data_IF_237145102187
#
_entry.id   IF_237145102187
#
_cell.length_a   1.000
_cell.length_b   1.000
_cell.length_c   1.000
_cell.angle_alpha   90.00
_cell.angle_beta   90.00
_cell.angle_gamma   90.00
#
_symmetry.space_group_name_H-M   'P 1'
#
loop_
_entity.id
_entity.type
_entity.pdbx_description
1 polymer ?
#
# COMPACT_ATOMS: atom_id res chain seq x y z
N UNK A 1 -129.99 2.00 59.38
CA UNK A 1 -128.77 1.50 59.72
C UNK A 1 -127.90 0.83 59.02
N UNK A 2 -128.22 0.00 57.87
CA UNK A 2 -127.77 -0.68 57.31
C UNK A 2 -126.71 -0.06 55.55
N UNK A 3 -127.58 1.07 55.30
CA UNK A 3 -126.95 1.46 54.46
C UNK A 3 -125.79 2.64 54.81
N UNK A 4 -126.13 3.22 55.93
CA UNK A 4 -124.93 4.55 56.71
C UNK A 4 -123.70 3.84 57.10
N UNK A 5 -123.72 2.46 57.23
CA UNK A 5 -122.66 1.36 58.03
C UNK A 5 -121.86 1.36 56.41
N UNK A 6 -122.22 1.13 55.77
CA UNK A 6 -121.70 0.61 54.44
C UNK A 6 -121.35 1.73 53.74
N UNK A 7 -121.38 3.22 53.43
CA UNK A 7 -121.13 4.17 53.18
C UNK A 7 -119.92 4.89 53.74
N UNK A 8 -119.92 4.36 55.62
CA UNK A 8 -118.86 4.69 56.32
C UNK A 8 -117.59 3.76 55.40
N UNK A 9 -117.84 2.71 55.96
CA UNK A 9 -116.77 1.65 55.28
C UNK A 9 -115.95 2.03 54.10
N UNK A 10 -117.02 2.22 53.18
CA UNK A 10 -116.13 2.62 52.39
C UNK A 10 -115.66 3.92 51.93
N UNK A 11 -115.65 4.76 52.54
CA UNK A 11 -114.89 6.56 52.87
C UNK A 11 -113.86 5.82 53.62
N UNK A 12 -113.92 4.96 54.89
CA UNK A 12 -112.89 4.78 55.39
C UNK A 12 -112.17 3.91 54.28
N UNK A 13 -111.93 2.74 53.63
CA UNK A 13 -111.20 2.29 52.62
C UNK A 13 -110.65 3.01 51.55
N UNK A 14 -111.39 4.21 51.36
CA UNK A 14 -111.15 5.11 50.26
C UNK A 14 -109.91 5.74 50.75
N UNK A 15 -110.14 6.02 51.96
CA UNK A 15 -108.86 7.43 53.02
C UNK A 15 -108.11 6.55 53.35
N UNK A 16 -108.36 5.20 53.76
CA UNK A 16 -106.84 4.28 53.83
C UNK A 16 -106.31 3.96 52.77
N UNK A 17 -106.97 3.65 51.46
CA UNK A 17 -106.40 3.88 50.61
C UNK A 17 -105.16 5.39 50.05
N UNK A 18 -106.07 6.40 50.31
CA UNK A 18 -105.30 7.51 49.86
C UNK A 18 -103.98 7.48 50.93
N UNK A 19 -104.41 7.35 52.18
CA UNK A 19 -103.24 7.49 52.66
C UNK A 19 -102.14 6.28 53.10
N UNK A 20 -102.31 5.01 52.52
CA UNK A 20 -101.37 4.26 51.88
C UNK A 20 -100.65 4.81 50.67
N UNK A 21 -101.18 5.21 49.90
CA UNK A 21 -99.97 5.53 48.69
C UNK A 21 -99.86 6.82 48.98
N UNK A 22 -100.32 7.67 49.57
CA UNK A 22 -99.63 9.01 49.84
C UNK A 22 -97.97 8.24 50.46
N UNK A 23 -98.49 7.46 51.92
CA UNK A 23 -97.26 6.70 52.70
C UNK A 23 -96.29 6.00 51.34
N UNK A 24 -96.86 5.43 50.40
CA UNK A 24 -95.81 4.30 49.86
C UNK A 24 -95.00 5.67 49.05
N UNK A 25 -95.73 6.35 48.69
CA UNK A 25 -94.83 7.71 47.52
C UNK A 25 -94.26 8.47 48.36
N UNK A 26 -94.36 8.65 49.52
CA UNK A 26 -93.12 9.28 50.90
C UNK A 26 -91.93 8.21 50.83
N UNK A 27 -92.38 6.94 50.97
CA UNK A 27 -91.34 6.08 51.54
C UNK A 27 -90.57 5.70 49.98
N UNK A 28 -91.16 5.45 48.80
CA UNK A 28 -90.37 5.87 47.27
C UNK A 28 -89.61 7.15 47.00
N UNK A 29 -90.04 8.08 47.56
CA UNK A 29 -89.70 9.81 47.44
C UNK A 29 -88.14 9.44 48.47
N UNK A 30 -88.61 8.75 49.19
CA UNK A 30 -87.24 8.77 50.29
C UNK A 30 -86.13 8.11 50.30
N UNK A 31 -86.67 6.66 49.34
CA UNK A 31 -85.39 5.90 49.11
C UNK A 31 -84.64 6.18 47.89
N UNK A 32 -85.38 7.28 46.66
CA UNK A 32 -85.04 8.12 45.83
C UNK A 32 -84.22 8.90 46.19
N UNK A 33 -84.15 10.14 47.41
CA UNK A 33 -83.25 10.59 47.38
C UNK A 33 -82.38 9.87 48.27
N UNK A 34 -82.32 8.87 49.33
CA UNK A 34 -80.99 8.43 49.69
C UNK A 34 -80.23 7.81 48.05
N UNK A 35 -80.73 6.93 47.14
CA UNK A 35 -79.64 6.79 46.53
C UNK A 35 -79.12 7.75 45.40
N UNK A 36 -80.31 8.78 45.12
CA UNK A 36 -79.22 10.44 44.38
C UNK A 36 -78.41 11.05 45.88
N UNK A 37 -78.18 10.58 46.90
CA UNK A 37 -76.82 11.22 48.05
C UNK A 37 -76.24 10.14 48.12
N UNK A 38 -76.37 8.94 48.03
CA UNK A 38 -75.42 7.81 47.81
C UNK A 38 -74.37 7.82 46.26
N UNK A 39 -75.02 8.22 45.57
CA UNK A 39 -74.93 8.00 44.30
C UNK A 39 -73.51 9.63 44.13
N UNK A 40 -74.04 10.96 44.41
CA UNK A 40 -73.19 12.24 44.73
C UNK A 40 -72.08 11.32 45.71
N UNK A 41 -72.42 10.67 46.55
CA UNK A 41 -71.31 10.72 47.50
C UNK A 41 -69.83 9.65 46.81
N UNK A 42 -70.61 8.80 46.11
CA UNK A 42 -69.80 7.46 45.01
C UNK A 42 -69.02 8.50 44.19
N UNK A 43 -69.37 9.39 43.39
CA UNK A 43 -69.24 10.51 42.39
C UNK A 43 -68.34 11.46 43.04
N UNK A 44 -68.00 12.04 44.43
CA UNK A 44 -67.21 12.54 44.82
C UNK A 44 -66.55 11.55 45.36
N UNK A 45 -66.35 10.77 46.07
CA UNK A 45 -64.98 9.41 46.11
C UNK A 45 -64.16 8.88 44.62
N UNK A 46 -65.04 8.70 43.53
CA UNK A 46 -64.49 8.69 42.55
C UNK A 46 -63.41 9.67 41.95
N UNK A 47 -63.96 11.23 42.05
CA UNK A 47 -63.61 12.44 42.38
C UNK A 47 -62.04 12.65 42.93
N UNK A 48 -62.12 12.17 44.00
CA UNK A 48 -60.63 12.70 45.06
C UNK A 48 -59.91 11.37 44.56
N UNK A 49 -60.36 9.81 44.41
CA UNK A 49 -59.70 9.17 43.97
C UNK A 49 -58.28 9.24 42.74
N UNK A 50 -59.57 9.61 41.64
CA UNK A 50 -58.69 10.49 40.66
C UNK A 50 -57.79 11.30 40.92
N UNK A 51 -58.09 12.33 41.62
CA UNK A 51 -56.85 13.33 42.49
C UNK A 51 -55.82 12.70 42.63
N UNK A 52 -55.97 12.11 43.92
CA UNK A 52 -55.14 11.45 44.49
C UNK A 52 -53.82 10.62 43.44
N UNK A 53 -54.64 10.00 42.56
CA UNK A 53 -53.30 8.89 41.65
C UNK A 53 -53.02 10.23 40.57
N UNK A 54 -53.78 11.26 39.97
CA UNK A 54 -52.91 12.45 39.34
C UNK A 54 -51.74 12.77 40.13
N UNK A 55 -52.24 12.82 41.40
CA UNK A 55 -50.87 13.45 42.50
C UNK A 55 -49.66 12.58 42.33
N UNK A 56 -50.05 11.46 42.48
CA UNK A 56 -49.03 10.12 42.47
C UNK A 56 -48.39 9.83 41.77
N UNK A 57 -48.64 10.38 39.92
CA UNK A 57 -48.66 10.01 38.90
C UNK A 57 -47.21 11.56 38.83
N UNK A 58 -47.90 12.70 38.80
CA UNK A 58 -47.15 13.53 38.82
C UNK A 58 -45.60 13.48 39.86
N UNK A 59 -45.57 12.98 40.98
CA UNK A 59 -44.60 12.91 41.74
C UNK A 59 -43.78 11.81 41.37
N UNK A 60 -44.18 10.62 40.54
CA UNK A 60 -43.49 9.71 39.78
C UNK A 60 -42.59 10.25 38.95
N UNK A 61 -43.38 10.90 38.13
CA UNK A 61 -42.52 11.60 37.03
C UNK A 61 -41.15 12.48 37.79
N UNK A 62 -41.75 13.47 38.27
CA UNK A 62 -40.79 14.43 38.75
C UNK A 62 -39.53 13.26 39.67
N UNK A 63 -39.60 12.11 40.35
CA UNK A 63 -38.61 11.13 40.60
C UNK A 63 -38.13 10.55 39.53
N UNK A 64 -38.86 10.55 38.36
CA UNK A 64 -38.31 9.55 37.23
C UNK A 64 -37.25 10.74 36.50
N UNK A 65 -38.00 12.01 36.25
CA UNK A 65 -37.19 13.29 35.79
C UNK A 65 -35.75 13.28 36.55
N UNK A 66 -35.68 13.34 38.24
CA UNK A 66 -34.83 13.51 38.47
C UNK A 66 -33.43 12.05 38.68
N UNK A 67 -33.81 11.36 38.61
CA UNK A 67 -33.14 9.78 38.51
C UNK A 67 -32.64 10.00 37.33
N UNK A 68 -33.28 10.20 35.84
CA UNK A 68 -32.10 10.36 34.47
C UNK A 68 -31.53 11.36 34.66
N UNK A 69 -31.80 12.51 35.15
CA UNK A 69 -30.60 13.32 35.22
C UNK A 69 -29.43 12.83 36.04
N UNK A 70 -29.83 12.21 36.96
CA UNK A 70 -28.97 11.70 38.13
C UNK A 70 -27.79 10.67 37.14
N UNK A 71 -28.61 9.88 36.69
CA UNK A 71 -27.92 8.63 35.67
C UNK A 71 -27.61 9.54 34.85
N UNK A 72 -27.69 10.27 34.17
CA UNK A 72 -26.78 11.10 33.01
C UNK A 72 -26.13 11.67 33.33
N UNK A 73 -25.85 12.23 34.73
CA UNK A 73 -24.78 13.14 35.22
C UNK A 73 -23.56 11.55 35.79
N UNK A 74 -24.18 10.70 36.35
CA UNK A 74 -23.32 9.48 37.74
C UNK A 74 -22.59 8.54 35.84
N UNK A 75 -23.82 8.43 35.04
CA UNK A 75 -23.01 7.51 34.34
C UNK A 75 -22.79 7.40 32.65
N UNK A 76 -23.58 8.04 32.18
CA UNK A 76 -23.85 8.67 30.56
C UNK A 76 -22.62 10.17 30.37
N UNK A 77 -22.37 10.73 31.38
CA UNK A 77 -21.35 12.17 31.33
C UNK A 77 -19.68 11.27 31.28
N UNK A 78 -19.27 10.32 32.65
CA UNK A 78 -18.33 9.64 32.57
C UNK A 78 -17.91 8.56 31.48
N UNK A 79 -18.83 8.18 31.09
CA UNK A 79 -18.83 6.99 29.94
C UNK A 79 -18.63 7.96 28.91
N UNK A 80 -19.29 9.00 28.48
CA UNK A 80 -18.70 9.82 27.12
C UNK A 80 -17.52 10.46 27.30
N UNK A 81 -17.19 10.53 28.26
CA UNK A 81 -15.90 11.19 28.62
C UNK A 81 -14.65 9.88 28.54
N UNK A 82 -14.99 9.22 28.80
CA UNK A 82 -13.81 7.79 28.92
C UNK A 82 -14.22 7.72 27.50
N UNK A 83 -15.19 7.21 27.07
CA UNK A 83 -14.99 6.91 25.61
C UNK A 83 -14.21 8.17 24.29
N UNK A 84 -14.44 9.42 24.61
CA UNK A 84 -13.74 10.45 23.91
C UNK A 84 -12.27 9.90 24.26
N UNK A 85 -12.10 9.95 25.60
CA UNK A 85 -10.71 9.60 26.18
C UNK A 85 -10.02 8.09 25.03
N UNK A 86 -10.74 7.46 25.09
CA UNK A 86 -10.49 6.24 24.42
C UNK A 86 -10.39 6.26 22.85
N UNK A 87 -11.02 6.62 22.26
CA UNK A 87 -11.04 7.57 21.08
C UNK A 87 -9.90 7.91 20.25
N UNK A 88 -9.89 9.12 20.94
CA UNK A 88 -8.52 9.90 21.23
C UNK A 88 -7.37 9.45 21.38
N UNK A 89 -6.94 8.56 22.18
CA UNK A 89 -5.84 7.61 22.36
C UNK A 89 -5.78 6.66 21.21
N UNK A 90 -6.73 5.88 20.51
CA UNK A 90 -6.53 5.39 19.51
C UNK A 90 -6.38 6.29 18.12
N UNK A 91 -7.13 7.25 18.43
CA UNK A 91 -6.74 7.98 17.12
C UNK A 91 -4.99 8.42 17.26
N UNK A 92 -4.57 8.85 18.29
CA UNK A 92 -3.51 9.36 18.36
C UNK A 92 -2.55 7.94 17.82
N UNK A 93 -2.77 7.02 18.32
CA UNK A 93 -2.26 5.60 18.63
C UNK A 93 -1.96 5.36 16.62
N UNK A 94 -2.59 5.26 16.51
CA UNK A 94 -3.25 4.94 14.95
C UNK A 94 -2.34 5.93 13.89
N UNK A 95 -2.45 7.49 14.24
CA UNK A 95 -1.32 8.37 13.70
C UNK A 95 -0.16 7.85 14.17
N UNK A 96 0.25 7.80 14.80
CA UNK A 96 1.75 7.55 15.17
C UNK A 96 2.28 6.46 14.81
N UNK A 97 1.74 5.23 14.36
CA UNK A 97 1.80 3.71 13.64
C UNK A 97 1.91 4.56 12.46
N UNK A 98 1.04 4.72 11.79
CA UNK A 98 1.23 5.68 9.91
C UNK A 98 2.40 6.08 10.49
N UNK A 99 2.60 7.38 11.05
CA UNK A 99 3.64 8.16 10.51
C UNK A 99 4.88 7.19 10.91
N UNK A 100 4.76 6.37 11.87
CA UNK A 100 6.22 5.51 12.08
C UNK A 100 6.32 4.38 10.61
N UNK A 101 5.59 4.03 10.47
CA UNK A 101 5.61 2.99 8.97
C UNK A 101 6.04 4.10 7.70
N UNK A 102 5.28 5.27 7.50
CA UNK A 102 5.81 6.07 6.17
C UNK A 102 7.30 6.91 7.15
N UNK A 103 7.60 6.64 7.95
CA UNK A 103 8.98 7.30 7.85
C UNK A 103 10.11 5.89 7.93
N UNK A 104 10.04 4.69 8.45
CA UNK A 104 10.45 3.57 8.10
C UNK A 104 10.36 3.53 6.49
N UNK A 105 9.26 3.64 5.91
CA UNK A 105 9.05 3.48 4.40
C UNK A 105 9.79 4.75 3.68
N UNK A 106 10.14 5.40 3.67
CA UNK A 106 11.17 7.08 3.86
C UNK A 106 12.64 6.37 3.83
N UNK A 107 12.91 6.33 4.94
CA UNK A 107 14.23 5.94 5.44
C UNK A 107 14.71 4.59 4.27
N UNK A 108 13.69 3.68 4.57
CA UNK A 108 14.46 2.43 3.72
C UNK A 108 14.68 2.85 1.99
N UNK A 109 13.57 3.84 1.60
CA UNK A 109 13.55 4.47 0.18
C UNK A 109 14.57 5.13 -0.11
N UNK A 110 14.83 5.95 1.09
CA UNK A 110 16.38 6.93 0.72
C UNK A 110 17.84 6.08 0.96
N UNK A 111 17.67 5.12 1.61
CA UNK A 111 18.74 3.91 1.80
C UNK A 111 19.04 3.32 0.59
N UNK A 112 17.88 2.79 0.21
CA UNK A 112 17.96 2.09 -1.14
C UNK A 112 18.31 3.12 -2.58
N UNK A 113 17.75 3.99 -2.34
CA UNK A 113 18.25 4.96 -3.60
C UNK A 113 19.92 5.56 -3.38
N UNK A 114 20.26 6.11 -2.29
CA UNK A 114 21.72 6.05 -1.79
C UNK A 114 22.56 4.61 -2.08
N UNK A 115 22.33 3.62 -1.52
CA UNK A 115 23.02 2.37 -2.02
C UNK A 115 22.79 2.22 -3.98
N UNK A 116 21.59 2.32 -4.57
CA UNK A 116 21.83 1.83 -5.88
C UNK A 116 22.67 3.14 -6.04
N UNK A 117 23.07 4.28 -6.21
CA UNK A 117 24.12 5.40 -6.44
C UNK A 117 25.07 5.08 -6.37
N UNK A 118 25.51 4.60 -5.21
CA UNK A 118 26.54 4.23 -4.75
C UNK A 118 27.57 2.99 -5.43
N UNK A 119 26.33 2.00 -5.73
CA UNK A 119 26.41 0.53 -6.37
C UNK A 119 26.65 1.20 -7.84
N UNK A 120 26.31 2.47 -8.61
CA UNK A 120 26.28 2.85 -9.85
C UNK A 120 27.61 3.71 -10.17
N UNK A 121 27.55 4.26 -9.06
CA UNK A 121 28.96 5.38 -9.13
C UNK A 121 30.09 4.05 -9.01
N UNK A 122 29.86 3.30 -8.33
CA UNK A 122 31.19 1.95 -8.41
C UNK A 122 31.28 1.81 -9.31
N UNK A 123 30.32 0.61 -9.95
CA UNK A 123 29.98 0.19 -10.84
C UNK A 123 30.77 1.25 -12.38
N UNK A 124 30.52 2.30 -12.72
CA UNK A 124 31.01 3.30 -13.50
C UNK A 124 32.39 3.40 -13.51
N UNK A 125 32.73 3.49 -12.19
CA UNK A 125 34.12 3.97 -11.92
C UNK A 125 34.94 2.03 -12.09
N UNK A 126 34.26 0.98 -11.77
CA UNK A 126 35.04 0.02 -12.43
C UNK A 126 34.92 -0.18 -14.01
N UNK A 127 33.93 0.00 -14.84
CA UNK A 127 33.58 0.48 -15.96
C UNK A 127 34.71 1.22 -16.44
N UNK A 128 34.77 2.47 -15.98
CA UNK A 128 36.16 3.19 -16.55
C UNK A 128 37.61 2.51 -16.65
N UNK A 129 37.76 1.93 -15.45
CA UNK A 129 39.15 1.32 -15.05
C UNK A 129 39.38 0.86 -15.74
N UNK A 130 38.04 -0.74 -16.23
CA UNK A 130 38.71 -1.38 -17.04
C UNK A 130 39.02 -0.94 -18.77
N UNK A 131 38.13 -0.32 -19.35
CA UNK A 131 37.99 0.47 -20.49
C UNK A 131 39.67 0.81 -20.62
N UNK A 132 40.09 1.64 -19.62
CA UNK A 132 41.44 2.29 -20.06
C UNK A 132 42.48 1.06 -20.07
N UNK A 133 42.36 0.52 -18.41
CA UNK A 133 43.18 -1.04 -19.05
C UNK A 133 42.72 -1.95 -19.74
N UNK A 134 41.93 -2.17 -20.74
CA UNK A 134 41.95 -2.57 -21.64
C UNK A 134 42.40 -1.91 -22.90
N UNK A 135 42.38 -0.61 -23.09
CA UNK A 135 43.09 0.60 -23.76
C UNK A 135 44.46 0.03 -23.60
N UNK A 136 44.91 0.59 -22.62
CA UNK A 136 46.33 0.45 -22.23
C UNK A 136 47.21 -1.23 -22.79
N UNK A 137 46.44 -2.14 -22.37
CA UNK A 137 46.74 -3.73 -22.67
C UNK A 137 46.65 -3.56 -24.60
N UNK A 138 46.14 -3.39 -25.13
CA UNK A 138 46.15 -2.47 -26.45
C UNK A 138 47.22 -2.16 -27.15
N UNK A 139 47.61 -1.28 -26.51
CA UNK A 139 48.61 -0.33 -26.85
C UNK A 139 50.11 -1.36 -26.20
N UNK A 140 50.21 -2.08 -25.46
CA UNK A 140 51.23 -2.75 -24.63
C UNK A 140 51.22 -4.24 -25.95
N UNK A 141 50.05 -4.95 -26.29
CA UNK A 141 50.11 -5.82 -27.20
C UNK A 141 50.80 -5.45 -28.56
N UNK A 142 49.95 -4.11 -29.20
CA UNK A 142 50.85 -3.82 -29.98
C UNK A 142 52.17 -3.55 -30.08
N UNK A 143 53.13 -3.10 -28.95
CA UNK A 143 54.27 -2.67 -28.46
C UNK A 143 55.48 -3.91 -28.46
N UNK A 144 54.65 -5.01 -27.30
CA UNK A 144 55.09 -6.80 -27.33
C UNK A 144 54.68 -7.28 -28.59
N UNK A 145 53.97 -6.92 -29.41
CA UNK A 145 54.32 -7.71 -30.88
C UNK A 145 55.26 -7.50 -31.78
N UNK A 146 55.58 -5.99 -31.69
CA UNK A 146 56.54 -5.17 -32.26
C UNK A 146 57.69 -5.81 -31.77
N UNK A 147 57.85 -5.64 -30.45
CA UNK A 147 58.93 -6.39 -29.61
C UNK A 147 59.53 -7.65 -29.91
N UNK A 148 58.65 -8.54 -29.85
CA UNK A 148 58.82 -10.10 -30.16
C UNK A 148 58.94 -10.06 -31.45
N UNK A 149 58.56 -9.43 -32.61
CA UNK A 149 59.14 -9.37 -33.84
C UNK A 149 60.37 -8.93 -33.98
N UNK A 150 60.94 -8.01 -33.75
CA UNK A 150 62.32 -7.09 -33.60
C UNK A 150 63.18 -8.13 -32.86
N UNK A 151 63.17 -9.05 -31.98
CA UNK A 151 63.87 -10.20 -30.95
C UNK A 151 63.72 -11.25 -32.37
N UNK A 152 62.54 -11.49 -33.27
CA UNK A 152 62.85 -13.12 -33.88
C UNK A 152 63.18 -12.39 -35.31
N UNK A 153 63.13 -11.54 -35.76
CA UNK A 153 63.57 -11.25 -36.82
C UNK A 153 65.10 -11.38 -37.39
N UNK A 154 66.05 -11.47 -36.46
CA UNK A 154 67.45 -12.14 -36.74
C UNK A 154 67.31 -13.57 -36.93
N UNK A 155 66.16 -14.25 -36.16
CA UNK A 155 66.10 -15.97 -36.39
C UNK A 155 65.98 -16.31 -38.05
N UNK A 156 64.26 -15.32 -38.42
CA UNK A 156 64.44 -15.58 -39.75
C UNK A 156 65.04 -15.10 -40.59
N UNK A 157 66.11 -14.11 -40.49
CA UNK A 157 66.71 -13.64 -41.49
C UNK A 157 68.32 -14.43 -41.46
N UNK A 158 68.64 -15.40 -40.61
CA UNK A 158 69.54 -16.22 -39.96
C UNK A 158 69.04 -17.44 -41.12
N UNK A 159 67.61 -18.24 -40.84
CA UNK A 159 67.31 -19.47 -41.32
C UNK A 159 66.57 -19.07 -42.57
N UNK A 160 66.54 -18.38 -42.90
CA UNK A 160 66.48 -17.04 -44.82
C UNK A 160 67.69 -17.07 -45.17
N UNK A 161 69.10 -17.26 -44.64
CA UNK A 161 70.48 -16.77 -45.10
C UNK A 161 70.91 -18.24 -45.12
N UNK A 162 70.35 -19.20 -44.23
CA UNK A 162 70.88 -21.03 -44.62
C UNK A 162 70.96 -21.47 -45.55
N UNK A 163 70.40 -21.45 -46.39
CA UNK A 163 70.89 -21.90 -47.97
C UNK A 163 71.66 -21.22 -48.82
N UNK A 164 71.92 -20.00 -48.05
CA UNK A 164 72.53 -19.26 -48.93
C UNK A 164 74.33 -19.29 -48.45
N UNK A 165 74.09 -19.68 -47.12
CA UNK A 165 75.17 -19.56 -46.12
C UNK A 165 76.02 -21.33 -46.77
N UNK A 166 75.19 -21.98 -47.25
CA UNK A 166 75.51 -23.37 -47.50
C UNK A 166 75.49 -23.95 -49.21
N UNK A 167 75.62 -22.84 -49.65
CA UNK A 167 75.60 -22.59 -51.26
C UNK A 167 76.99 -22.58 -51.37
N UNK A 168 77.91 -23.67 -50.95
CA UNK A 168 79.73 -22.89 -51.47
C UNK A 168 80.16 -22.80 -53.00
N UNK A 169 78.90 -23.24 -53.62
CA UNK A 169 79.55 -21.94 -55.27
C UNK A 169 78.24 -22.11 -56.00
N UNK A 170 77.70 -20.94 -56.09
CA UNK A 170 76.52 -20.17 -56.89
C UNK A 170 77.08 -20.15 -57.77
N UNK A 171 76.55 -20.94 -59.15
CA UNK A 171 77.02 -20.84 -60.52
C UNK A 171 75.67 -20.27 -61.15
N UNK A 172 75.83 -19.17 -61.64
CA UNK A 172 74.70 -18.26 -62.08
C UNK A 172 74.79 -18.33 -63.82
N UNK A 173 73.93 -19.10 -64.34
CA UNK A 173 73.90 -19.23 -65.90
C UNK A 173 73.10 -17.95 -66.38
N UNK A 174 73.65 -17.01 -66.92
CA UNK A 174 72.62 -16.28 -67.54
C UNK A 174 72.51 -16.23 -68.90
N UNK A 175 71.21 -16.64 -69.22
CA UNK A 175 71.22 -16.02 -71.06
C UNK A 175 70.54 -15.35 -71.40
N UNK A 176 71.54 -14.50 -70.94
CA UNK A 176 70.85 -12.97 -72.04
C UNK A 176 71.08 -11.98 -70.59
N UNK A 177 71.31 -10.63 -71.33
CA UNK A 177 71.91 -8.83 -70.91
C UNK A 177 70.98 -8.69 -69.54
N UNK A 178 71.16 -8.60 -68.49
CA UNK A 178 70.87 -7.66 -67.39
C UNK A 178 71.96 -8.24 -66.38
N UNK A 179 71.80 -7.12 -65.46
CA UNK A 179 73.14 -7.45 -64.24
C UNK A 179 72.79 -8.23 -63.56
N UNK A 180 74.18 -8.95 -63.72
CA UNK A 180 74.51 -10.18 -62.53
C UNK A 180 75.64 -9.88 -61.50
N UNK A 181 74.95 -11.04 -60.54
CA UNK A 181 75.56 -10.68 -59.03
C UNK A 181 75.20 -10.70 -58.24
N UNK A 182 75.30 -10.79 -56.46
CA UNK A 182 74.58 -10.53 -54.97
C UNK A 182 73.25 -9.59 -55.23
N UNK A 183 73.28 -9.26 -56.03
CA UNK A 183 72.20 -7.64 -55.93
C UNK A 183 70.72 -8.68 -56.59
N UNK A 184 70.71 -9.56 -57.73
CA UNK A 184 69.94 -10.70 -57.99
C UNK A 184 69.55 -11.77 -56.93
N UNK A 185 70.43 -12.03 -56.03
CA UNK A 185 70.20 -13.22 -55.02
C UNK A 185 69.26 -12.52 -53.86
N UNK A 186 70.33 -11.30 -53.34
CA UNK A 186 69.87 -10.85 -52.05
C UNK A 186 68.14 -10.02 -53.02
N UNK A 187 67.89 -9.87 -53.84
CA UNK A 187 66.61 -9.37 -54.80
C UNK A 187 65.71 -10.49 -54.24
N UNK A 188 65.86 -11.66 -54.74
CA UNK A 188 65.16 -13.01 -54.63
C UNK A 188 64.53 -13.11 -53.31
N UNK A 189 65.71 -13.09 -51.90
CA UNK A 189 65.22 -13.09 -51.19
C UNK A 189 64.65 -11.99 -50.81
N UNK A 190 64.12 -11.15 -51.15
CA UNK A 190 63.44 -9.68 -50.33
C UNK A 190 62.43 -10.09 -51.31
N UNK A 191 62.19 -10.58 -52.35
CA UNK A 191 60.69 -11.04 -53.34
C UNK A 191 60.26 -12.39 -52.22
N UNK A 192 61.15 -13.08 -51.75
CA UNK A 192 60.57 -14.26 -50.68
C UNK A 192 59.92 -13.72 -49.58
N UNK A 193 60.77 -12.82 -49.00
CA UNK A 193 60.56 -11.82 -47.88
C UNK A 193 58.91 -11.36 -47.66
N UNK A 194 59.00 -10.75 -49.15
CA UNK A 194 57.61 -9.52 -49.11
C UNK A 194 56.40 -10.94 -49.95
N UNK A 195 56.69 -12.24 -50.39
CA UNK A 195 55.61 -12.94 -50.16
C UNK A 195 55.16 -13.89 -48.99
N UNK A 196 56.24 -13.65 -48.28
CA UNK A 196 56.16 -14.64 -46.99
C UNK A 196 54.89 -14.43 -46.31
N UNK A 197 54.71 -13.20 -46.01
CA UNK A 197 53.57 -12.65 -45.34
C UNK A 197 51.97 -12.73 -46.10
N UNK A 198 52.06 -13.15 -47.39
CA UNK A 198 50.61 -13.42 -48.41
C UNK A 198 50.29 -14.82 -47.90
N UNK A 199 51.62 -15.68 -47.96
CA UNK A 199 51.87 -17.73 -47.96
C UNK A 199 51.49 -17.96 -46.72
N UNK A 200 51.96 -17.12 -45.64
CA UNK A 200 51.81 -17.43 -43.97
C UNK A 200 50.06 -17.20 -43.83
N UNK A 201 49.54 -16.04 -44.64
CA UNK A 201 47.88 -15.39 -44.46
C UNK A 201 47.46 -16.85 -45.27
N UNK A 202 47.67 -17.38 -46.33
CA UNK A 202 46.64 -18.49 -47.12
C UNK A 202 46.99 -19.46 -46.38
N UNK A 203 48.00 -19.76 -45.55
CA UNK A 203 48.13 -21.17 -44.83
C UNK A 203 47.05 -21.36 -43.68
N UNK A 204 47.55 -20.19 -42.88
CA UNK A 204 46.74 -19.99 -41.30
C UNK A 204 45.22 -19.06 -41.02
N UNK A 205 45.02 -18.65 -42.66
CA UNK A 205 43.60 -18.01 -42.57
C UNK A 205 44.01 -16.53 -41.65
N UNK A 206 44.87 -16.39 -40.97
CA UNK A 206 45.04 -14.86 -40.29
C UNK A 206 45.83 -14.00 -40.94
N UNK A 207 45.26 -13.06 -41.71
CA UNK A 207 45.54 -11.64 -41.92
C UNK A 207 46.50 -10.42 -41.52
N UNK A 208 47.89 -10.64 -41.59
CA UNK A 208 48.77 -9.93 -40.76
C UNK A 208 48.20 -8.36 -41.57
N UNK A 209 47.76 -8.17 -42.50
CA UNK A 209 47.20 -7.07 -43.19
C UNK A 209 46.26 -6.29 -42.36
N UNK A 210 45.12 -6.97 -41.92
CA UNK A 210 44.05 -6.44 -41.34
C UNK A 210 44.17 -5.88 -39.67
N UNK A 211 45.57 -6.10 -39.22
CA UNK A 211 45.54 -5.15 -37.96
C UNK A 211 45.83 -3.80 -37.93
N UNK A 212 45.83 -3.16 -39.11
CA UNK A 212 46.49 -1.71 -39.46
C UNK A 212 45.62 -0.88 -39.89
N UNK A 213 44.46 -1.04 -39.65
CA UNK A 213 43.16 0.00 -40.13
C UNK A 213 41.54 -0.34 -39.50
N UNK A 214 41.82 0.32 -38.09
CA UNK A 214 40.59 0.40 -37.23
C UNK A 214 40.04 1.99 -37.58
N UNK A 215 39.50 2.34 -38.69
CA UNK A 215 39.56 4.16 -38.39
C UNK A 215 38.43 4.67 -37.50
N UNK A 216 39.70 5.29 -36.35
CA UNK A 216 39.13 6.29 -35.10
C UNK A 216 38.06 6.72 -35.45
N UNK A 217 37.01 6.16 -34.91
CA UNK A 217 35.49 7.17 -34.72
C UNK A 217 35.71 7.92 -34.01
N UNK A 218 35.91 9.54 -34.61
CA UNK A 218 36.01 10.91 -34.00
C UNK A 218 34.49 10.92 -33.17
N UNK A 219 34.55 11.53 -32.13
CA UNK A 219 33.33 11.91 -31.61
C UNK A 219 31.82 12.16 -32.08
#
# INVERSE_FOLDING_TARGET
MAKAQRDYELKKAAYDIEVNTRRAQADLAYQLQVAKTKQQIEEQRVQVQVVERAQQVAVQEQEIARREKELEARVRKPAEAERYKLERLAEAEKSQLIMQAEAEAESVRMRGEAQAFAIGARARAEAEQMAKKAEAFQLYQEAAQLDMLLEKLPQVAEEISGPLTSANKITMVSSGSGAVGAAKVTGEVLDILSRLPESVERLTGISISQVNHKPLRTA
#
